data_IF_983090567949
#
_entry.id   IF_983090567949
#
_cell.length_a   1.000
_cell.length_b   1.000
_cell.length_c   1.000
_cell.angle_alpha   90.00
_cell.angle_beta   90.00
_cell.angle_gamma   90.00
#
_symmetry.space_group_name_H-M   'P 1'
#
loop_
_entity.id
_entity.type
_entity.pdbx_description
1 polymer ?
#
# COMPACT_ATOMS: atom_id res chain seq x y z
N UNK A 1 -22.94 -14.10 5.21
CA UNK A 1 -22.58 -14.94 3.89
C UNK A 1 -22.59 -13.98 3.17
N UNK A 2 -21.46 -13.21 2.51
CA UNK A 2 -21.61 -12.16 1.77
C UNK A 2 -20.29 -11.64 1.04
N UNK A 3 -18.79 -12.44 1.42
CA UNK A 3 -18.13 -11.99 0.35
C UNK A 3 -17.08 -13.59 0.39
N UNK A 4 -17.60 -14.46 -0.05
CA UNK A 4 -16.74 -16.06 0.20
C UNK A 4 -17.14 -16.43 -1.08
N UNK A 5 -16.77 -15.62 -2.23
CA UNK A 5 -16.22 -16.06 -3.61
C UNK A 5 -15.13 -16.31 -3.91
N UNK A 6 -14.63 -15.48 -3.34
CA UNK A 6 -12.86 -15.26 -3.89
C UNK A 6 -11.86 -15.50 -2.50
N UNK A 7 -11.17 -16.47 -1.75
CA UNK A 7 -10.17 -15.78 -0.70
C UNK A 7 -9.44 -14.65 -0.64
N UNK A 8 -9.62 -14.16 0.56
CA UNK A 8 -8.62 -12.56 0.55
C UNK A 8 -7.28 -12.56 -0.31
N UNK A 9 -6.74 -13.70 0.63
CA UNK A 9 -5.42 -13.96 -0.28
C UNK A 9 -5.51 -14.46 -1.67
N UNK A 10 -5.87 -14.93 -2.48
CA UNK A 10 -6.31 -15.41 -3.73
C UNK A 10 -6.20 -13.74 -4.60
N UNK A 11 -7.50 -13.18 -3.80
CA UNK A 11 -7.60 -11.81 -4.59
C UNK A 11 -6.57 -10.65 -4.42
N UNK A 12 -5.58 -10.81 -3.36
CA UNK A 12 -4.77 -9.79 -3.60
C UNK A 12 -3.79 -10.31 -4.09
N UNK A 13 -3.26 -11.53 -3.98
CA UNK A 13 -2.14 -12.55 -4.62
C UNK A 13 -2.44 -12.26 -5.86
N UNK A 14 -3.72 -12.56 -6.41
CA UNK A 14 -3.73 -12.19 -7.89
C UNK A 14 -4.12 -10.77 -8.85
N UNK A 15 -4.79 -9.94 -7.88
CA UNK A 15 -4.24 -8.43 -8.46
C UNK A 15 -2.30 -7.63 -8.28
N UNK A 16 -2.22 -8.33 -7.13
CA UNK A 16 -0.07 -8.01 -7.44
C UNK A 16 0.27 -9.02 -8.33
N UNK A 17 -0.54 -9.96 -8.86
CA UNK A 17 0.14 -10.69 -9.88
C UNK A 17 0.09 -10.23 -10.93
N UNK A 18 -1.49 -9.57 -11.27
CA UNK A 18 -1.83 -9.13 -12.64
C UNK A 18 -1.17 -7.94 -12.49
N UNK A 19 -1.27 -7.06 -11.46
CA UNK A 19 0.07 -5.93 -11.46
C UNK A 19 1.49 -5.82 -11.99
N UNK A 20 2.18 -6.73 -11.83
CA UNK A 20 3.33 -7.88 -11.61
C UNK A 20 3.52 -7.44 -13.62
N UNK A 21 2.09 -8.25 -14.12
CA UNK A 21 2.25 -7.81 -15.76
C UNK A 21 1.94 -6.96 -16.16
N UNK A 22 0.93 -6.14 -15.86
CA UNK A 22 0.74 -4.43 -16.47
C UNK A 22 1.92 -3.88 -16.41
N UNK A 23 2.99 -3.94 -15.27
CA UNK A 23 3.68 -3.19 -15.09
C UNK A 23 5.06 -3.83 -16.31
N UNK A 24 5.81 -5.20 -16.60
CA UNK A 24 6.23 -5.61 -17.43
C UNK A 24 5.61 -5.02 -18.63
N UNK A 25 4.30 -5.39 -19.24
CA UNK A 25 3.79 -4.71 -20.48
C UNK A 25 4.04 -3.22 -20.74
N UNK A 26 4.31 -2.74 -19.90
CA UNK A 26 4.52 -1.32 -19.75
C UNK A 26 6.02 -0.78 -20.49
N UNK A 27 6.78 -2.13 -19.93
CA UNK A 27 8.43 -1.79 -20.74
C UNK A 27 8.36 -2.15 -22.08
N UNK A 28 7.37 -3.23 -22.23
CA UNK A 28 7.82 -3.87 -24.16
C UNK A 28 6.59 -3.09 -25.02
N UNK A 29 5.95 -1.85 -24.57
CA UNK A 29 5.36 -0.83 -25.22
C UNK A 29 5.97 0.08 -25.71
N UNK A 30 5.47 0.08 -27.12
CA UNK A 30 6.54 1.37 -28.12
C UNK A 30 5.26 2.26 -28.87
N UNK A 31 4.50 2.19 -28.42
CA UNK A 31 2.89 2.92 -28.35
C UNK A 31 2.67 3.94 -27.22
N UNK A 32 2.77 5.13 -27.84
CA UNK A 32 1.85 5.63 -27.24
C UNK A 32 0.30 5.54 -26.30
N UNK A 33 -0.21 5.08 -26.79
CA UNK A 33 -1.98 4.46 -26.66
C UNK A 33 -1.65 2.92 -25.60
N UNK A 34 -0.62 2.41 -26.13
CA UNK A 34 -0.50 1.10 -25.26
C UNK A 34 0.40 1.54 -23.70
N UNK A 35 0.91 2.61 -23.52
CA UNK A 35 1.42 3.09 -22.59
C UNK A 35 0.13 3.55 -21.45
N UNK A 36 -0.46 4.06 -22.19
CA UNK A 36 -1.89 4.85 -21.64
C UNK A 36 -2.68 3.90 -21.12
N UNK A 37 -3.50 2.97 -21.81
CA UNK A 37 -3.68 1.93 -21.44
C UNK A 37 -3.89 0.93 -20.45
N UNK A 38 -1.85 0.89 -20.17
CA UNK A 38 -1.31 -0.08 -19.16
C UNK A 38 -1.18 0.94 -17.74
N UNK A 39 -1.32 1.93 -17.81
CA UNK A 39 -1.61 2.98 -16.58
C UNK A 39 -2.30 3.44 -16.37
N UNK A 40 -3.74 3.07 -17.24
CA UNK A 40 -5.20 3.21 -16.60
C UNK A 40 -5.64 1.77 -16.25
N UNK A 41 -5.20 0.42 -16.62
CA UNK A 41 -5.39 -0.94 -15.96
C UNK A 41 -4.49 -1.09 -14.44
N UNK A 42 -3.05 -0.51 -14.37
CA UNK A 42 -2.45 -0.31 -13.46
C UNK A 42 -3.39 0.01 -12.02
N UNK A 43 -3.99 1.44 -12.38
CA UNK A 43 -4.56 2.43 -11.33
C UNK A 43 -6.21 1.73 -10.55
N UNK A 44 -6.56 1.14 -12.03
CA UNK A 44 -7.60 0.33 -11.50
C UNK A 44 -7.31 -1.07 -10.74
N UNK A 45 -5.74 -1.43 -10.73
CA UNK A 45 -5.97 -3.14 -9.96
C UNK A 45 -5.22 -1.82 -8.49
N UNK A 46 -4.65 -0.98 -8.67
CA UNK A 46 -4.02 -0.09 -7.25
C UNK A 46 -4.91 0.04 -6.31
N UNK A 47 -5.94 0.41 -6.69
CA UNK A 47 -6.84 1.15 -6.06
C UNK A 47 -7.85 -0.02 -5.29
N UNK A 48 -7.50 -1.50 -5.60
CA UNK A 48 -7.89 -2.62 -4.94
C UNK A 48 -7.32 -3.09 -3.89
N UNK A 49 -5.81 -2.75 -3.70
CA UNK A 49 -5.04 -3.08 -2.69
C UNK A 49 -4.81 -2.90 -1.60
N UNK A 50 -5.17 -1.08 -1.52
CA UNK A 50 -5.74 -0.73 -0.10
C UNK A 50 -6.77 -1.73 1.26
N UNK A 51 -8.18 -0.88 0.46
CA UNK A 51 -8.88 -1.73 0.84
C UNK A 51 -8.76 -3.59 1.01
N UNK A 52 -8.27 -3.88 0.30
CA UNK A 52 -8.19 -5.17 0.59
C UNK A 52 -7.38 -6.32 1.58
N UNK A 53 -5.90 -5.47 1.88
CA UNK A 53 -5.05 -5.32 3.04
C UNK A 53 -5.83 -4.79 4.19
N UNK A 54 -6.62 -3.74 3.79
CA UNK A 54 -7.22 -3.64 5.14
C UNK A 54 -8.60 -4.86 5.80
N UNK A 55 -9.14 -5.08 4.91
CA UNK A 55 -9.94 -6.29 5.16
C UNK A 55 -9.36 -7.27 5.80
N UNK A 56 -7.88 -7.60 5.10
CA UNK A 56 -7.57 -8.83 5.62
C UNK A 56 -7.00 -8.73 7.23
N UNK A 57 -5.77 -7.62 7.34
CA UNK A 57 -5.98 -7.51 9.05
C UNK A 57 -6.73 -7.39 9.72
N UNK A 58 -7.79 -6.51 9.17
CA UNK A 58 -9.30 -6.46 9.94
C UNK A 58 -9.80 -8.07 10.45
N UNK A 59 -9.72 -8.98 9.55
CA UNK A 59 -10.46 -10.21 9.72
C UNK A 59 -9.37 -11.32 10.59
N UNK A 60 -7.93 -10.91 10.71
CA UNK A 60 -7.21 -11.33 11.78
C UNK A 60 -7.25 -10.89 13.16
N UNK A 61 -6.93 -9.28 13.01
CA UNK A 61 -6.31 -8.43 14.38
C UNK A 61 -7.98 -7.81 15.20
N UNK A 62 -7.38 -7.26 16.27
CA UNK A 62 -8.32 -6.44 16.95
C UNK A 62 -8.49 -5.21 16.67
N UNK A 63 -8.90 -4.52 17.09
CA UNK A 63 -9.73 -2.99 16.69
C UNK A 63 -8.47 -1.92 17.23
N UNK A 64 -8.03 -2.27 18.57
CA UNK A 64 -6.18 -1.42 18.89
C UNK A 64 -5.47 -2.10 18.31
N UNK A 65 -5.45 -3.35 17.93
CA UNK A 65 -3.86 -3.71 16.98
C UNK A 65 -4.09 -3.32 15.57
N UNK A 66 -5.13 -3.25 14.58
CA UNK A 66 -5.18 -2.48 13.39
C UNK A 66 -4.21 -1.70 12.62
N UNK A 67 -4.26 -0.35 13.68
CA UNK A 67 -3.86 0.71 13.47
C UNK A 67 -2.43 0.45 13.03
N UNK A 68 -1.76 -0.13 14.21
CA UNK A 68 -0.38 0.10 14.31
C UNK A 68 0.17 -1.43 13.30
N UNK A 69 -0.75 -2.28 12.83
CA UNK A 69 -0.38 -2.98 11.35
C UNK A 69 -0.58 -2.66 10.46
N UNK A 70 -1.54 -1.81 9.76
CA UNK A 70 -1.97 -1.19 8.76
C UNK A 70 -0.93 -0.12 8.63
N UNK A 71 -0.14 0.71 9.73
CA UNK A 71 0.86 1.87 9.19
C UNK A 71 2.57 0.86 8.87
N UNK A 72 2.17 -0.26 9.23
CA UNK A 72 3.81 -1.15 8.86
C UNK A 72 3.27 -1.27 7.56
N UNK A 73 2.18 -1.98 6.74
CA UNK A 73 1.76 -2.08 5.58
C UNK A 73 1.91 -1.01 4.54
N UNK A 74 1.71 0.42 4.95
CA UNK A 74 2.24 1.53 4.58
C UNK A 74 3.69 1.82 4.55
N UNK A 75 4.76 1.43 5.40
CA UNK A 75 5.41 1.61 5.59
C UNK A 75 6.54 1.37 4.41
N UNK A 76 6.24 -0.49 4.04
CA UNK A 76 6.52 -1.03 3.33
C UNK A 76 6.38 -0.64 1.79
N UNK A 77 5.00 -0.29 2.02
CA UNK A 77 4.46 0.56 0.28
C UNK A 77 5.96 2.19 0.19
N UNK A 78 5.87 2.91 1.49
CA UNK A 78 7.15 3.65 1.54
C UNK A 78 8.20 3.03 0.93
N UNK A 79 8.69 2.03 1.70
CA UNK A 79 9.92 1.41 1.47
C UNK A 79 10.40 0.92 -0.14
N UNK A 80 9.14 0.49 -0.62
CA UNK A 80 9.01 -0.40 -2.14
C UNK A 80 9.58 1.37 -2.76
N UNK A 81 9.29 2.59 -3.18
CA UNK A 81 9.15 3.87 -3.06
C UNK A 81 11.01 3.96 -3.05
N UNK A 82 11.69 3.91 -2.09
CA UNK A 82 12.84 4.42 -1.33
C UNK A 82 13.60 2.86 -2.61
N UNK A 83 13.26 2.03 -2.81
CA UNK A 83 13.92 1.01 -3.46
C UNK A 83 13.93 0.98 -5.33
N UNK A 84 12.59 1.97 -5.41
CA UNK A 84 12.67 1.97 -6.54
C UNK A 84 13.63 3.01 -7.26
N UNK A 85 13.35 4.30 -6.47
CA UNK A 85 14.71 5.06 -6.75
C UNK A 85 16.33 4.74 -6.92
N UNK A 86 16.79 3.78 -5.88
CA UNK A 86 17.79 2.98 -5.98
C UNK A 86 18.01 2.29 -7.30
N UNK A 87 16.75 1.56 -7.46
CA UNK A 87 17.08 0.94 -9.08
C UNK A 87 16.90 1.79 -9.94
N UNK A 88 16.31 2.73 -10.26
CA UNK A 88 16.14 3.61 -11.16
C UNK A 88 17.40 4.36 -11.20
N UNK A 89 18.53 4.63 -10.58
CA UNK A 89 19.43 5.46 -10.24
C UNK A 89 20.52 3.95 -10.80
N UNK A 90 20.53 3.00 -10.19
CA UNK A 90 21.41 1.67 -10.71
C UNK A 90 21.48 1.09 -12.06
N UNK A 91 20.14 1.04 -12.61
CA UNK A 91 19.89 1.22 -13.90
C UNK A 91 19.92 2.41 -15.08
N UNK A 92 20.40 3.59 -14.97
CA UNK A 92 20.60 4.62 -15.78
C UNK A 92 22.11 4.29 -15.95
N UNK A 93 22.82 3.60 -15.16
CA UNK A 93 24.46 3.06 -15.65
C UNK A 93 24.08 2.17 -16.50
N UNK A 94 23.55 1.11 -16.83
CA UNK A 94 23.12 0.47 -18.00
C UNK A 94 22.43 0.57 -19.14
N UNK A 95 22.56 1.85 -19.62
CA UNK A 95 21.91 2.79 -21.09
C UNK A 95 22.87 1.91 -21.94
N UNK A 96 22.70 1.30 -23.05
CA UNK A 96 22.67 0.52 -24.24
C UNK A 96 22.92 -1.07 -24.21
N UNK A 97 22.40 -1.95 -23.37
CA UNK A 97 22.41 -3.07 -23.03
C UNK A 97 21.18 -3.30 -23.97
N UNK A 98 21.34 -4.35 -24.96
CA UNK A 98 19.91 -4.60 -26.02
C UNK A 98 19.07 -3.89 -26.40
N UNK A 99 19.50 -2.34 -26.82
CA UNK A 99 19.10 -1.22 -27.65
C UNK A 99 17.69 -0.91 -26.92
N UNK A 100 17.56 -1.05 -25.45
CA UNK A 100 16.45 -0.15 -25.10
C UNK A 100 16.44 1.03 -24.08
N UNK A 101 16.02 1.34 -23.79
CA UNK A 101 16.17 2.89 -23.29
C UNK A 101 15.79 2.56 -21.37
N UNK A 102 16.93 3.14 -21.01
CA UNK A 102 16.84 2.43 -19.07
C UNK A 102 15.83 2.59 -18.50
N UNK A 103 14.95 3.29 -19.22
CA UNK A 103 13.57 3.25 -18.33
C UNK A 103 13.23 2.19 -18.67
N UNK A 104 12.63 1.58 -19.62
CA UNK A 104 11.93 0.34 -19.73
C UNK A 104 12.46 -0.73 -19.22
N UNK A 105 13.88 -0.78 -18.83
CA UNK A 105 14.41 -1.83 -18.07
C UNK A 105 14.02 -1.71 -16.50
N UNK A 106 13.58 -0.57 -15.84
CA UNK A 106 13.20 -0.46 -14.44
C UNK A 106 12.06 -1.23 -14.73
N UNK A 107 10.71 -1.02 -15.50
CA UNK A 107 9.48 -1.40 -15.44
C UNK A 107 9.70 -2.77 -15.46
N UNK A 108 10.47 -3.67 -16.54
CA UNK A 108 10.41 -5.16 -17.07
C UNK A 108 11.00 -5.66 -15.31
N UNK A 109 11.83 -4.74 -14.66
CA UNK A 109 12.87 -5.52 -13.61
C UNK A 109 11.87 -5.78 -12.11
N UNK A 110 11.19 -4.53 -12.65
CA UNK A 110 10.41 -4.38 -11.26
C UNK A 110 9.34 -5.17 -11.56
N UNK A 111 8.55 -5.15 -12.47
CA UNK A 111 7.59 -6.36 -12.80
C UNK A 111 8.03 -7.65 -12.21
N UNK A 112 9.19 -8.43 -13.02
CA UNK A 112 9.15 -9.55 -13.14
C UNK A 112 9.59 -10.04 -11.40
N UNK A 113 10.19 -8.94 -10.68
CA UNK A 113 10.27 -9.36 -9.26
C UNK A 113 9.06 -9.25 -8.31
N UNK A 114 7.77 -8.36 -8.97
CA UNK A 114 6.37 -8.12 -8.11
C UNK A 114 6.03 -10.00 -8.92
N UNK A 115 6.22 -10.50 -9.83
CA UNK A 115 5.61 -11.65 -10.07
C UNK A 115 6.17 -12.42 -9.26
N UNK A 116 7.16 -13.10 -9.13
CA UNK A 116 8.03 -13.56 -7.95
C UNK A 116 7.71 -13.52 -6.55
N UNK A 117 7.62 -12.33 -6.05
CA UNK A 117 7.12 -11.76 -4.76
C UNK A 117 5.56 -12.17 -4.88
N UNK A 118 4.46 -12.44 -6.19
CA UNK A 118 3.23 -12.45 -5.79
C UNK A 118 3.08 -13.87 -6.01
N UNK A 119 4.02 -14.66 -6.31
CA UNK A 119 3.90 -16.11 -6.21
C UNK A 119 4.51 -16.19 -5.16
N UNK A 120 5.60 -16.11 -4.62
CA UNK A 120 6.16 -16.82 -3.22
C UNK A 120 4.53 -15.87 -2.23
N UNK A 121 3.66 -14.49 -2.03
CA UNK A 121 3.06 -14.46 -1.30
C UNK A 121 1.88 -15.51 -1.44
N UNK A 122 1.53 -16.06 -2.22
CA UNK A 122 0.49 -17.06 -2.98
C UNK A 122 0.73 -17.86 -1.36
N UNK A 123 2.00 -18.95 -1.62
CA UNK A 123 2.20 -19.71 -0.77
C UNK A 123 2.25 -19.16 0.95
N UNK A 124 3.09 -17.89 1.23
CA UNK A 124 2.91 -17.59 2.61
C UNK A 124 1.84 -16.52 3.13
N UNK A 125 0.90 -16.01 1.96
CA UNK A 125 -0.15 -15.85 2.88
C UNK A 125 -1.29 -16.40 2.99
N UNK A 126 -1.46 -16.92 4.02
CA UNK A 126 -2.66 -18.13 4.06
C UNK A 126 -4.31 -17.24 4.14
N UNK A 127 -4.96 -18.30 3.78
CA UNK A 127 -6.20 -17.86 3.40
C UNK A 127 -7.07 -17.19 4.30
N UNK A 128 -8.71 -17.14 4.53
CA UNK A 128 -9.68 -17.02 6.08
C UNK A 128 -8.66 -17.41 7.14
N UNK A 129 -9.00 -16.48 8.36
CA UNK A 129 -8.51 -17.53 9.65
C UNK A 129 -9.09 -18.56 9.66
N UNK A 130 -10.41 -18.99 9.34
CA UNK A 130 -10.92 -20.25 8.77
C UNK A 130 -9.79 -21.30 8.23
N UNK A 131 -8.90 -21.25 7.03
CA UNK A 131 -8.28 -21.64 6.44
C UNK A 131 -6.82 -21.74 6.44
N UNK A 132 -6.24 -21.38 7.74
CA UNK A 132 -4.85 -21.17 8.08
C UNK A 132 -4.28 -22.22 8.28
N UNK A 133 -3.67 -22.81 7.38
CA UNK A 133 -2.80 -24.22 7.50
C UNK A 133 -1.74 -23.96 8.67
N UNK A 134 -0.93 -22.75 9.16
CA UNK A 134 -0.05 -22.20 9.75
C UNK A 134 -1.03 -22.15 11.31
N UNK A 135 -1.67 -22.31 11.81
CA UNK A 135 -2.06 -22.45 13.01
C UNK A 135 -2.94 -24.14 13.25
N UNK A 136 -2.22 -24.40 14.77
CA UNK A 136 -2.81 -25.61 15.07
C UNK A 136 -4.19 -25.16 15.63
N UNK A 137 -5.16 -26.30 16.12
CA UNK A 137 -6.95 -26.03 15.82
C UNK A 137 -6.78 -25.30 17.25
N UNK A 138 -6.00 -25.89 18.39
CA UNK A 138 -6.36 -25.16 19.44
C UNK A 138 -6.21 -23.57 19.89
N UNK A 139 -5.14 -23.25 18.70
CA UNK A 139 -4.65 -21.63 18.50
C UNK A 139 -5.67 -20.63 17.68
N UNK A 140 -6.36 -21.29 16.21
CA UNK A 140 -6.97 -21.51 15.78
C UNK A 140 -8.53 -21.06 16.60
N UNK A 141 -9.20 -21.53 17.38
CA UNK A 141 -10.58 -20.90 18.14
C UNK A 141 -9.96 -20.83 19.11
N UNK A 142 -8.77 -20.29 20.07
CA UNK A 142 -8.31 -18.95 20.75
C UNK A 142 -8.39 -17.50 20.04
N UNK A 143 -7.61 -17.56 18.80
CA UNK A 143 -7.49 -16.53 18.15
C UNK A 143 -9.20 -16.00 17.38
N UNK A 144 -10.56 -17.54 17.03
CA UNK A 144 -11.51 -16.85 16.81
C UNK A 144 -12.28 -16.60 17.89
N UNK A 145 -12.20 -17.15 19.28
CA UNK A 145 -12.74 -16.95 20.07
C UNK A 145 -12.31 -15.05 20.97
N UNK A 146 -11.22 -15.15 20.92
CA UNK A 146 -10.58 -13.44 20.71
C UNK A 146 -11.07 -12.31 19.82
N UNK A 147 -11.60 -13.24 18.91
CA UNK A 147 -11.79 -11.78 17.71
C UNK A 147 -13.68 -11.99 17.78
N UNK A 148 -14.50 -12.67 18.06
CA UNK A 148 -15.41 -12.99 18.69
C UNK A 148 -16.01 -12.13 20.08
N UNK A 149 -14.68 -11.89 21.14
CA UNK A 149 -14.94 -11.43 22.58
C UNK A 149 -15.06 -9.85 21.74
N UNK A 150 -14.22 -8.80 20.76
CA UNK A 150 -13.96 -8.47 20.41
C UNK A 150 -14.69 -7.09 19.50
N UNK A 151 -15.65 -8.70 18.61
CA UNK A 151 -16.14 -7.85 17.55
C UNK A 151 -17.85 -8.51 18.08
N UNK A 152 -18.11 -8.43 19.54
CA UNK A 152 -19.06 -8.92 19.18
C UNK A 152 -19.81 -10.24 18.01
N UNK A 153 -21.21 -10.78 18.28
CA UNK A 153 -21.79 -11.71 17.46
C UNK A 153 -21.99 -11.05 15.99
N UNK A 154 -21.14 -9.85 15.47
CA UNK A 154 -21.67 -9.05 14.26
C UNK A 154 -21.13 -10.01 13.09
N UNK A 155 -22.26 -11.05 12.81
CA UNK A 155 -21.99 -11.56 11.38
C UNK A 155 -22.82 -9.98 10.74
N UNK A 156 -21.84 -9.83 9.87
CA UNK A 156 -21.94 -8.73 9.16
C UNK A 156 -23.01 -8.88 7.80
N UNK A 157 -24.37 -9.06 7.86
CA UNK A 157 -25.33 -9.03 6.65
C UNK A 157 -25.06 -8.37 5.95
N UNK A 158 -24.59 -7.74 4.76
CA UNK A 158 -24.58 -7.76 3.60
C UNK A 158 -25.60 -6.93 3.17
N UNK A 159 -26.86 -7.94 3.39
CA UNK A 159 -28.31 -7.73 2.86
C UNK A 159 -29.33 -6.72 3.45
N UNK A 160 -28.70 -6.33 4.27
CA UNK A 160 -29.34 -4.98 5.33
C UNK A 160 -28.64 -3.88 5.25
N UNK A 161 -27.82 -3.10 4.81
CA UNK A 161 -26.73 -2.39 4.92
C UNK A 161 -27.51 -1.05 4.19
N UNK A 162 -27.59 -0.10 5.13
CA UNK A 162 -28.35 1.01 4.41
C UNK A 162 -27.50 1.68 3.41
N UNK A 163 -26.69 1.24 2.27
CA UNK A 163 -25.84 2.24 1.55
C UNK A 163 -26.10 3.76 1.58
N UNK A 164 -26.84 3.99 1.20
CA UNK A 164 -27.20 5.21 1.16
C UNK A 164 -27.29 6.13 2.11
N UNK A 165 -27.72 5.73 3.73
CA UNK A 165 -27.52 6.57 4.74
C UNK A 165 -26.11 6.08 4.90
N UNK A 166 -25.11 5.32 4.80
CA UNK A 166 -23.58 5.41 5.33
C UNK A 166 -22.74 6.05 4.39
N UNK A 167 -23.37 6.69 2.79
CA UNK A 167 -22.70 7.23 2.01
C UNK A 167 -23.21 8.65 2.11
N UNK A 168 -24.35 9.02 3.24
CA UNK A 168 -24.59 9.80 2.78
C UNK A 168 -24.28 10.62 4.68
N UNK A 169 -24.14 10.05 5.33
CA UNK A 169 -23.33 10.21 6.86
C UNK A 169 -22.22 10.88 6.52
N UNK A 170 -22.43 12.30 7.04
CA UNK A 170 -21.39 13.71 7.00
C UNK A 170 -20.13 13.32 7.92
N UNK A 171 -19.88 12.41 8.41
CA UNK A 171 -19.00 11.64 9.41
C UNK A 171 -18.29 11.13 8.21
N UNK A 172 -18.64 10.12 7.18
CA UNK A 172 -17.94 9.53 6.58
C UNK A 172 -17.20 10.83 5.25
N UNK A 173 -17.84 11.57 5.21
CA UNK A 173 -17.34 12.73 4.08
C UNK A 173 -16.04 13.46 4.68
N UNK A 174 -16.33 13.95 5.97
CA UNK A 174 -15.33 14.36 6.34
C UNK A 174 -14.10 14.11 6.78
N UNK A 175 -14.09 12.71 7.30
CA UNK A 175 -13.00 11.69 6.77
C UNK A 175 -12.40 11.73 5.82
N UNK A 176 -13.06 11.27 4.84
CA UNK A 176 -12.41 11.28 3.40
C UNK A 176 -12.24 12.51 2.66
N UNK A 177 -12.58 13.62 3.12
CA UNK A 177 -12.02 14.96 2.89
C UNK A 177 -10.39 15.03 3.50
N UNK A 178 -10.77 15.07 4.63
CA UNK A 178 -9.01 15.20 5.61
C UNK A 178 -8.56 13.88 5.20
N UNK A 179 -8.35 12.97 5.04
CA UNK A 179 -7.81 11.84 4.07
C UNK A 179 -7.43 11.69 2.38
N UNK A 180 -8.07 12.97 1.94
CA UNK A 180 -8.02 13.38 0.60
C UNK A 180 -6.92 14.57 0.64
N UNK A 181 -6.89 15.30 1.50
CA UNK A 181 -6.18 16.59 1.99
C UNK A 181 -4.93 16.25 2.10
N UNK A 182 -4.52 14.97 3.44
CA UNK A 182 -3.23 14.28 3.53
C UNK A 182 -2.76 13.79 2.32
N UNK A 183 -3.47 13.03 1.81
CA UNK A 183 -3.10 12.70 0.53
C UNK A 183 -2.23 13.36 -0.58
N UNK A 184 -3.25 14.19 -1.29
CA UNK A 184 -3.07 15.83 -2.38
C UNK A 184 -1.57 15.88 -2.00
N UNK A 185 -1.28 16.57 -0.47
CA UNK A 185 0.26 16.90 0.15
C UNK A 185 1.15 16.23 0.73
N UNK A 186 0.92 14.67 0.72
CA UNK A 186 1.98 13.68 0.59
C UNK A 186 2.29 13.28 -1.07
N UNK A 187 1.61 13.36 -2.17
CA UNK A 187 1.80 13.32 -3.42
C UNK A 187 2.48 14.32 -3.89
N UNK A 188 1.81 15.63 -3.80
CA UNK A 188 3.00 16.93 -3.65
C UNK A 188 4.22 16.72 -3.67
N UNK A 189 4.48 16.38 -2.60
CA UNK A 189 5.94 16.49 -2.03
C UNK A 189 6.36 15.79 -2.73
N UNK A 190 6.27 14.37 -2.98
CA UNK A 190 6.46 13.06 -3.56
C UNK A 190 7.13 13.63 -5.30
N UNK A 191 6.13 14.33 -5.54
CA UNK A 191 6.01 14.68 -7.47
C UNK A 191 7.20 15.71 -7.40
N UNK A 192 7.33 17.09 -6.17
CA UNK A 192 8.10 18.17 -6.19
C UNK A 192 9.65 17.70 -5.54
N UNK A 193 9.64 16.74 -4.83
CA UNK A 193 11.29 16.29 -4.74
C UNK A 193 12.03 16.33 -4.98
N UNK A 194 12.10 15.45 -6.53
CA UNK A 194 12.96 15.53 -7.32
C UNK A 194 13.39 16.70 -7.91
N UNK A 195 12.23 17.65 -8.44
CA UNK A 195 12.57 19.08 -9.28
C UNK A 195 13.19 19.83 -8.20
N UNK A 196 12.61 20.01 -7.03
CA UNK A 196 13.46 20.82 -5.85
C UNK A 196 15.35 20.69 -5.52
N UNK A 197 15.04 18.87 -5.68
CA UNK A 197 16.56 18.48 -5.80
C UNK A 197 17.44 19.08 -6.80
N UNK A 198 16.55 19.03 -8.22
CA UNK A 198 17.20 19.51 -9.36
C UNK A 198 17.52 20.79 -9.07
N UNK A 199 16.74 21.72 -9.04
CA UNK A 199 16.64 23.28 -8.64
C UNK A 199 18.11 23.91 -7.69
N UNK A 200 18.47 22.82 -7.22
CA UNK A 200 19.68 22.94 -6.10
C UNK A 200 20.95 22.27 -6.53
N UNK A 201 21.11 22.11 -7.89
CA UNK A 201 22.12 22.03 -8.48
C UNK A 201 22.81 20.55 -8.52
N UNK A 202 22.09 19.60 -8.29
CA UNK A 202 22.88 18.10 -8.52
C UNK A 202 21.71 17.41 -9.34
N UNK A 203 22.87 16.76 -9.79
CA UNK A 203 22.28 15.40 -11.12
C UNK A 203 21.26 14.88 -10.73
N UNK A 204 20.14 14.29 -12.03
CA UNK A 204 18.98 14.07 -11.93
C UNK A 204 18.85 12.66 -10.98
N UNK A 205 20.32 11.82 -11.49
CA UNK A 205 20.89 10.95 -10.82
C UNK A 205 20.96 10.45 -9.57
N UNK A 206 21.60 11.79 -9.18
CA UNK A 206 21.84 11.84 -7.47
C UNK A 206 20.94 12.42 -6.48
N UNK A 207 19.64 13.22 -7.35
CA UNK A 207 18.63 13.55 -6.71
C UNK A 207 17.91 12.25 -6.47
N UNK A 208 17.41 11.36 -7.22
CA UNK A 208 16.70 10.14 -6.78
C UNK A 208 17.64 9.35 -5.90
N UNK A 209 18.99 9.47 -5.28
CA UNK A 209 19.42 8.77 -4.15
C UNK A 209 19.49 9.85 -3.02
N UNK A 210 19.35 10.93 -2.57
CA UNK A 210 19.09 12.15 -2.16
C UNK A 210 17.75 12.13 -1.20
N UNK A 211 16.39 11.56 -2.47
CA UNK A 211 15.03 10.94 -1.74
C UNK A 211 15.33 9.87 -0.67
N UNK A 212 15.98 8.93 -1.11
CA UNK A 212 16.06 7.85 -0.21
C UNK A 212 16.14 7.96 1.53
N UNK A 213 16.88 8.60 1.72
CA UNK A 213 16.79 9.12 3.37
C UNK A 213 15.98 9.83 3.13
N UNK A 214 15.11 10.57 3.10
CA UNK A 214 13.91 11.40 3.11
C UNK A 214 12.44 10.12 3.50
N UNK A 215 12.69 9.33 2.88
CA UNK A 215 11.90 7.93 2.83
C UNK A 215 11.72 7.20 4.15
N UNK A 216 12.96 6.95 4.03
CA UNK A 216 13.46 6.34 5.91
C UNK A 216 13.23 6.71 6.91
N UNK A 217 13.52 8.75 6.97
CA UNK A 217 13.21 9.30 8.27
C UNK A 217 11.51 8.77 7.97
N UNK A 218 10.65 9.37 7.07
CA UNK A 218 9.71 9.14 6.87
C UNK A 218 8.77 7.65 7.69
N UNK A 219 9.53 6.64 6.91
CA UNK A 219 8.93 5.05 7.36
C UNK A 219 9.35 5.60 9.25
N UNK A 220 10.51 6.12 9.75
CA UNK A 220 10.95 5.61 11.42
C UNK A 220 10.06 6.82 12.07
N UNK A 221 9.97 7.81 11.43
CA UNK A 221 8.42 9.05 11.97
C UNK A 221 7.12 8.33 12.05
N UNK A 222 6.69 7.59 10.87
CA UNK A 222 5.14 6.90 10.97
C UNK A 222 4.94 5.82 11.67
N UNK A 223 6.27 4.95 11.60
CA UNK A 223 6.38 3.66 12.99
C UNK A 223 6.54 4.30 14.08
N UNK A 224 7.12 5.27 14.37
CA UNK A 224 7.45 5.69 15.58
C UNK A 224 5.57 5.67 16.68
N UNK A 225 5.46 6.92 15.89
CA UNK A 225 4.14 7.76 15.81
C UNK A 225 2.96 6.57 16.23
N UNK A 226 2.60 5.72 14.67
CA UNK A 226 1.82 4.61 15.22
C UNK A 226 1.80 3.80 16.29
N UNK A 227 3.15 3.52 16.86
CA UNK A 227 3.39 2.61 17.81
C UNK A 227 3.07 3.56 19.19
N UNK A 228 3.57 4.79 19.07
CA UNK A 228 3.22 5.84 20.26
C UNK A 228 1.60 6.05 20.87
N UNK A 229 0.99 6.11 19.38
CA UNK A 229 -0.46 6.47 19.12
C UNK A 229 -1.12 4.96 19.61
N UNK A 230 -0.47 3.99 19.45
CA UNK A 230 -1.26 2.21 19.72
C UNK A 230 -1.01 2.54 21.47
N UNK A 231 0.01 2.66 22.28
CA UNK A 231 0.38 2.26 23.68
C UNK A 231 -0.45 3.45 24.73
N UNK A 232 -0.44 4.27 23.81
CA UNK A 232 -1.12 5.75 24.54
C UNK A 232 -2.77 5.67 24.32
N UNK A 233 -3.10 4.69 22.97
CA UNK A 233 -4.51 4.79 23.17
C UNK A 233 -5.59 6.26 22.50
N UNK A 234 -4.81 7.44 22.37
CA UNK A 234 -5.06 8.22 22.31
C UNK A 234 -4.55 9.38 21.01
N UNK A 235 -5.79 9.05 20.08
CA UNK A 235 -5.50 9.38 18.71
C UNK A 235 -5.11 10.45 18.11
N UNK A 236 -6.09 11.09 18.77
CA UNK A 236 -6.54 12.55 18.29
C UNK A 236 -4.99 13.64 17.97
N UNK A 237 -3.69 13.56 19.31
CA UNK A 237 -3.43 14.62 19.38
C UNK A 237 -1.73 13.76 18.19
N UNK A 238 -1.86 12.83 17.79
CA UNK A 238 -1.14 12.33 16.74
C UNK A 238 -1.20 12.57 15.38
N UNK A 239 -2.45 13.06 15.25
CA UNK A 239 -3.46 13.29 13.89
C UNK A 239 -2.97 14.61 13.42
N UNK A 240 -3.45 15.33 14.55
CA UNK A 240 -3.13 17.05 14.98
C UNK A 240 -1.54 17.23 14.65
N UNK A 241 -0.59 16.70 14.97
CA UNK A 241 0.54 16.83 15.12
C UNK A 241 1.15 16.39 13.28
N UNK A 242 0.92 15.60 13.19
CA UNK A 242 0.83 15.06 11.91
C UNK A 242 0.40 16.07 10.70
N UNK A 243 -0.39 16.83 10.99
CA UNK A 243 -1.12 17.93 10.01
C UNK A 243 -0.69 19.25 10.24
N UNK A 244 -0.20 19.43 11.59
CA UNK A 244 0.50 20.33 11.55
C UNK A 244 1.84 20.63 11.12
N UNK A 245 2.39 19.32 11.09
CA UNK A 245 3.98 19.24 10.52
C UNK A 245 3.79 19.17 8.73
N UNK A 246 2.91 18.79 8.39
CA UNK A 246 2.46 18.56 6.59
C UNK A 246 2.11 20.05 6.32
N UNK A 247 1.69 21.11 7.06
CA UNK A 247 1.08 22.65 6.88
C UNK A 247 2.91 22.81 6.98
N UNK A 248 3.73 22.75 8.00
CA UNK A 248 5.06 23.45 8.05
C UNK A 248 6.02 22.90 6.55
N UNK A 249 5.93 21.65 6.18
CA UNK A 249 6.21 20.85 5.07
C UNK A 249 7.69 20.14 5.64
#
# INVERSE_FOLDING_TARGET
>A
MGMNKIKPNYWLAGMMFILGIVSMCQGFTESYGGLLACRFLMGILEAGLPPGAALLIGQYYKRSEFNVRFAWFICFALGGSACGGLLAYALEHMGGLAGYESWRWVFIIEGLITIAFSVAAFMIIPGFPEDAKFLTEPERAFLLARLREDRGDEKIDMKGVPWLQILLDWKVWAFTVVFFCCDMSAASISAFTPTILKELGWTASTAQVMSIPIWIVGIVVTLSASYLSGKLSIRYPFVFLGIALSLVG
#
